data_IF_621571284264
#
_entry.id   IF_621571284264
#
_cell.length_a   1.000
_cell.length_b   1.000
_cell.length_c   1.000
_cell.angle_alpha   90.00
_cell.angle_beta   90.00
_cell.angle_gamma   90.00
#
_symmetry.space_group_name_H-M   'P 1'
#
loop_
_entity.id
_entity.type
_entity.pdbx_description
1 polymer ?
#
# COMPACT_ATOMS: atom_id res chain seq x y z
N UNK A 1 1.77 -5.75 -12.27
CA UNK A 1 2.80 -6.02 -11.67
C UNK A 1 1.57 -5.32 -10.38
N UNK A 2 2.14 -5.56 -9.15
CA UNK A 2 1.25 -5.26 -7.82
C UNK A 2 1.89 -4.90 -6.92
N UNK A 3 1.43 -3.08 -6.59
CA UNK A 3 1.36 -2.74 -5.43
C UNK A 3 0.60 -2.85 -4.45
N UNK A 4 1.49 -3.64 -3.23
CA UNK A 4 1.16 -4.58 -1.62
C UNK A 4 1.06 -3.03 -0.96
N UNK A 5 -0.07 -2.52 -0.55
CA UNK A 5 -0.38 -1.36 0.56
C UNK A 5 -0.30 -2.36 1.76
N UNK A 6 -0.68 -1.11 2.69
CA UNK A 6 -0.20 -1.88 3.94
C UNK A 6 -1.27 -2.13 4.77
N UNK A 7 -2.66 -2.41 3.89
CA UNK A 7 -3.48 -3.59 5.03
C UNK A 7 -3.28 -4.98 4.31
N UNK A 8 -3.01 -5.09 2.97
CA UNK A 8 -2.68 -6.21 2.70
C UNK A 8 -1.50 -7.21 3.30
N UNK A 9 -0.27 -6.25 3.88
CA UNK A 9 0.84 -6.49 4.64
C UNK A 9 0.69 -6.71 5.33
N UNK A 10 -0.38 -6.02 6.46
CA UNK A 10 -0.99 -6.37 7.91
C UNK A 10 -1.32 -7.96 7.90
N UNK A 11 -2.47 -8.06 6.82
CA UNK A 11 -3.09 -9.00 6.69
C UNK A 11 -2.59 -10.12 6.33
N UNK A 12 -2.01 -9.96 5.41
CA UNK A 12 -0.94 -11.34 4.94
C UNK A 12 0.58 -11.98 6.35
N UNK A 13 0.98 -11.00 7.05
CA UNK A 13 1.59 -11.20 8.48
C UNK A 13 0.83 -12.04 9.63
N UNK A 14 -0.77 -11.58 9.24
CA UNK A 14 -1.63 -11.73 10.45
C UNK A 14 -2.03 -13.73 9.83
N UNK A 15 -1.77 -13.71 8.34
CA UNK A 15 -2.40 -15.10 7.75
C UNK A 15 -3.84 -15.18 7.75
N UNK A 16 -4.22 -13.80 7.34
CA UNK A 16 -5.57 -14.09 7.01
C UNK A 16 -5.83 -14.51 6.08
N UNK A 17 -6.42 -15.95 5.38
CA UNK A 17 -7.16 -16.72 4.07
C UNK A 17 -6.98 -15.87 3.22
N UNK A 18 -7.52 -14.69 3.12
CA UNK A 18 -7.98 -14.29 2.24
C UNK A 18 -6.64 -13.60 1.19
N UNK A 19 -5.98 -12.94 2.54
CA UNK A 19 -4.58 -12.56 1.55
C UNK A 19 -3.94 -13.90 1.30
N UNK A 20 -3.43 -14.79 2.14
CA UNK A 20 -2.74 -15.92 1.67
C UNK A 20 -3.25 -16.55 0.71
N UNK A 21 -4.56 -16.49 0.44
CA UNK A 21 -5.53 -17.13 -1.40
C UNK A 21 -4.83 -15.97 -2.34
N UNK A 22 -4.70 -15.11 -2.04
CA UNK A 22 -4.79 -14.19 -3.09
C UNK A 22 -3.05 -13.77 -3.29
N UNK A 23 -1.92 -13.28 -2.02
CA UNK A 23 -0.29 -13.92 -2.33
C UNK A 23 -0.37 -14.67 -3.42
N UNK A 24 -0.71 -16.15 -3.16
CA UNK A 24 -0.37 -17.58 -3.51
C UNK A 24 -0.60 -17.40 -5.12
N UNK A 25 -1.72 -16.58 -5.80
CA UNK A 25 -1.98 -15.93 -7.07
C UNK A 25 -1.09 -15.28 -7.34
N UNK A 26 -0.22 -14.47 -6.89
CA UNK A 26 0.39 -13.61 -7.47
C UNK A 26 2.30 -13.52 -6.91
N UNK A 27 2.40 -14.44 -6.29
CA UNK A 27 3.68 -14.75 -5.81
C UNK A 27 4.44 -14.34 -6.58
N UNK A 28 4.67 -14.95 -7.82
CA UNK A 28 4.97 -15.41 -8.60
C UNK A 28 5.47 -14.13 -10.25
N UNK A 29 4.40 -12.97 -9.64
CA UNK A 29 4.59 -11.98 -10.48
C UNK A 29 6.11 -10.80 -9.11
N UNK A 30 6.06 -10.03 -10.62
CA UNK A 30 7.13 -8.73 -9.20
C UNK A 30 5.72 -8.65 -8.96
N UNK A 31 6.45 -7.95 -7.24
CA UNK A 31 5.47 -7.56 -6.42
C UNK A 31 6.02 -6.35 -5.94
N UNK A 32 5.77 -5.23 -5.46
CA UNK A 32 6.20 -3.90 -4.90
C UNK A 32 5.68 -3.39 -3.74
N UNK A 33 6.19 -2.70 -3.05
CA UNK A 33 5.16 -2.11 -2.01
C UNK A 33 5.77 -0.31 -2.03
N UNK A 34 5.54 0.85 -1.20
CA UNK A 34 5.67 2.28 -1.31
C UNK A 34 6.78 2.18 0.34
N UNK A 35 7.48 3.09 -0.17
CA UNK A 35 8.26 3.60 1.33
C UNK A 35 7.62 4.02 2.26
N UNK A 36 6.46 4.52 2.01
CA UNK A 36 5.14 4.92 2.73
C UNK A 36 4.79 3.53 3.49
N UNK A 37 4.44 2.50 2.76
CA UNK A 37 3.54 1.56 3.24
C UNK A 37 4.49 0.58 4.21
N UNK A 38 5.71 0.81 3.63
CA UNK A 38 7.17 -0.31 4.16
C UNK A 38 7.06 0.78 5.77
N UNK A 39 7.18 2.13 6.01
CA UNK A 39 7.17 2.91 7.34
C UNK A 39 5.95 2.74 8.02
N UNK A 40 4.87 2.28 7.39
CA UNK A 40 3.36 2.29 8.25
C UNK A 40 3.64 0.60 8.72
N UNK A 41 3.74 -0.49 7.93
CA UNK A 41 4.04 -1.82 8.68
C UNK A 41 5.04 -1.72 9.73
N UNK A 42 6.16 -1.36 9.73
CA UNK A 42 7.35 -0.85 10.40
C UNK A 42 7.17 -0.17 11.14
N UNK A 43 6.62 0.69 11.84
CA UNK A 43 6.28 1.54 12.81
C UNK A 43 5.46 1.13 13.92
N UNK A 44 4.10 -0.29 13.52
CA UNK A 44 3.33 -0.22 14.14
C UNK A 44 3.75 -1.06 15.67
N UNK A 45 4.52 -2.44 15.02
CA UNK A 45 5.55 -3.14 16.11
C UNK A 45 6.40 -2.59 17.05
N UNK A 46 7.25 -1.55 16.18
CA UNK A 46 8.25 -0.56 16.70
C UNK A 46 7.91 0.02 17.89
N UNK A 47 7.00 1.02 17.69
CA UNK A 47 6.33 2.12 18.90
C UNK A 47 5.70 1.31 19.85
N UNK A 48 5.16 -0.02 20.39
CA UNK A 48 4.88 -0.89 21.24
C UNK A 48 5.67 -2.10 21.70
N UNK A 49 7.18 -1.94 21.51
CA UNK A 49 8.21 -2.77 21.82
C UNK A 49 7.86 -4.29 21.19
N UNK A 50 7.03 -4.39 20.29
CA UNK A 50 7.04 -5.89 19.60
C UNK A 50 8.48 -6.31 18.67
N UNK A 51 9.59 -6.10 19.20
CA UNK A 51 10.54 -6.22 17.88
C UNK A 51 10.40 -7.47 17.44
N UNK A 52 10.18 -8.57 17.82
CA UNK A 52 10.11 -9.58 16.92
C UNK A 52 9.08 -9.25 15.65
N UNK A 53 7.88 -8.60 15.97
CA UNK A 53 6.87 -8.68 14.31
C UNK A 53 7.46 -7.45 14.21
N UNK A 54 8.79 -6.59 14.48
CA UNK A 54 9.42 -5.58 13.51
C UNK A 54 9.86 -6.27 12.40
N UNK A 55 10.80 -7.36 12.94
CA UNK A 55 12.24 -8.11 12.37
C UNK A 55 11.35 -8.96 11.27
N UNK A 56 10.26 -9.77 11.34
CA UNK A 56 9.31 -10.09 10.68
C UNK A 56 8.78 -9.37 9.87
N UNK A 57 8.23 -8.34 9.70
CA UNK A 57 8.13 -7.17 9.32
C UNK A 57 9.37 -6.40 7.99
N UNK A 58 10.48 -6.82 8.79
CA UNK A 58 11.70 -6.26 7.95
C UNK A 58 11.77 -7.53 7.09
N UNK A 59 11.79 -8.89 7.06
CA UNK A 59 12.23 -9.80 6.11
C UNK A 59 11.30 -10.03 5.01
N UNK A 60 9.69 -9.41 5.58
CA UNK A 60 8.68 -9.41 4.45
C UNK A 60 8.79 -8.15 3.60
N UNK A 61 9.77 -7.18 3.72
CA UNK A 61 9.93 -5.72 3.07
C UNK A 61 11.16 -6.15 2.32
N UNK A 62 12.01 -6.75 2.75
CA UNK A 62 13.49 -7.22 2.21
C UNK A 62 12.97 -8.61 0.77
N UNK A 63 11.85 -9.22 1.00
CA UNK A 63 11.13 -9.36 -0.38
C UNK A 63 10.73 -8.99 -1.56
N UNK A 64 10.42 -7.73 -1.02
CA UNK A 64 9.97 -6.81 -1.99
C UNK A 64 10.56 -5.65 -2.74
N UNK A 65 10.18 -5.39 -3.81
CA UNK A 65 10.85 -4.21 -4.14
C UNK A 65 9.85 -2.93 -3.76
N UNK A 66 11.05 -1.90 -2.58
CA UNK A 66 10.33 -0.45 -1.94
C UNK A 66 10.45 0.03 -2.63
N UNK A 67 9.20 0.82 -3.29
CA UNK A 67 9.71 2.12 -3.95
C UNK A 67 9.17 3.57 -3.51
N UNK A 68 10.22 4.54 -3.71
CA UNK A 68 10.78 5.57 -2.84
C UNK A 68 9.57 6.89 -2.99
N UNK A 69 8.99 7.07 -2.37
CA UNK A 69 8.38 8.47 -2.14
C UNK A 69 9.28 9.21 -2.87
N UNK A 70 8.69 9.86 -4.53
CA UNK A 70 9.88 10.69 -4.95
C UNK A 70 9.77 12.02 -5.61
N UNK A 71 10.28 12.69 -5.68
CA UNK A 71 9.39 13.93 -6.03
C UNK A 71 8.64 14.38 -7.25
N UNK A 72 8.55 13.11 -8.11
CA UNK A 72 7.17 13.19 -8.93
C UNK A 72 6.34 12.14 -8.50
N UNK A 73 6.23 11.33 -7.95
CA UNK A 73 5.57 11.29 -6.69
C UNK A 73 4.74 12.05 -6.02
N UNK A 74 5.20 13.08 -5.60
CA UNK A 74 4.68 14.33 -5.00
C UNK A 74 3.90 15.27 -5.90
N UNK A 75 4.23 15.34 -6.74
CA UNK A 75 3.85 16.29 -8.13
C UNK A 75 2.31 15.44 -8.18
N UNK A 76 2.03 14.07 -8.48
CA UNK A 76 0.91 13.23 -8.05
C UNK A 76 0.03 13.17 -6.83
N UNK A 77 0.96 13.43 -5.92
CA UNK A 77 0.21 13.60 -4.60
C UNK A 77 -1.31 14.43 -4.22
N UNK A 78 0.15 16.40 -5.20
CA UNK A 78 -0.74 17.28 -4.92
C UNK A 78 -2.18 17.25 -5.87
N UNK A 79 -2.05 16.70 -7.28
CA UNK A 79 -3.46 16.74 -7.89
C UNK A 79 -4.18 15.23 -7.25
N UNK A 80 -3.81 14.19 -6.78
CA UNK A 80 -4.93 13.56 -5.71
C UNK A 80 -5.14 14.77 -4.75
N UNK A 81 -4.68 14.76 -3.88
CA UNK A 81 -5.57 16.03 -2.37
C UNK A 81 -6.10 17.27 -3.49
N UNK A 82 -5.74 17.72 -4.48
CA UNK A 82 -6.81 18.64 -5.03
C UNK A 82 -8.19 17.79 -5.57
N UNK A 83 -7.96 17.11 -6.25
CA UNK A 83 -8.88 16.41 -6.72
C UNK A 83 -10.00 15.97 -5.99
N UNK A 84 -9.59 15.27 -4.70
CA UNK A 84 -10.50 14.76 -3.79
C UNK A 84 -11.36 16.11 -2.93
N UNK A 85 -10.51 16.98 -2.42
CA UNK A 85 -10.59 18.40 -1.87
C UNK A 85 -11.50 19.43 -2.88
N UNK A 86 -11.70 19.66 -4.11
CA UNK A 86 -12.79 19.69 -5.19
C UNK A 86 -14.37 19.03 -5.18
N UNK A 87 -14.13 17.65 -5.16
CA UNK A 87 -15.27 16.75 -4.43
C UNK A 87 -15.70 16.82 -3.45
N UNK A 88 -15.20 17.72 -2.49
CA UNK A 88 -15.68 17.71 -0.76
C UNK A 88 -15.19 16.09 -0.23
N UNK A 89 -14.45 15.51 -0.38
CA UNK A 89 -13.77 14.36 -0.17
C UNK A 89 -13.20 14.18 1.07
N UNK A 90 -13.64 13.16 1.85
CA UNK A 90 -12.02 13.37 3.04
C UNK A 90 -10.94 12.60 2.21
N UNK A 91 -10.16 13.55 2.93
CA UNK A 91 -8.43 13.33 2.28
C UNK A 91 -7.77 12.76 3.22
N UNK A 92 -6.94 11.47 3.15
CA UNK A 92 -6.18 10.49 3.76
C UNK A 92 -4.88 10.76 3.32
N UNK A 93 -4.60 11.64 3.84
CA UNK A 93 -2.70 12.45 3.32
C UNK A 93 -2.38 10.87 3.25
N UNK A 94 -1.77 9.97 4.03
CA UNK A 94 -1.19 8.45 4.01
C UNK A 94 -1.59 7.29 2.57
N UNK A 95 -2.85 7.89 2.16
CA UNK A 95 -3.74 7.16 1.33
C UNK A 95 -3.31 7.67 0.27
N UNK A 96 -3.27 8.89 -0.01
CA UNK A 96 -3.01 9.61 -1.19
C UNK A 96 -0.91 9.67 -1.54
N UNK A 97 -0.68 9.96 -0.41
CA UNK A 97 1.27 9.26 -0.32
C UNK A 97 1.31 8.15 -1.19
N UNK A 98 0.70 7.00 -0.40
CA UNK A 98 1.18 5.89 -1.05
C UNK A 98 0.31 5.86 -2.55
N UNK A 99 -1.04 6.24 -2.80
CA UNK A 99 -1.24 6.10 -4.20
C UNK A 99 -0.48 6.81 -5.61
N UNK A 100 -0.28 7.61 -4.63
CA UNK A 100 0.88 8.52 -5.83
C UNK A 100 2.33 7.58 -6.24
N UNK A 101 2.53 7.33 -5.47
CA UNK A 101 4.03 6.23 -5.85
C UNK A 101 3.25 4.72 -6.32
N UNK A 102 2.32 4.44 -6.42
CA UNK A 102 1.74 3.43 -7.47
C UNK A 102 1.29 3.86 -8.45
N UNK A 103 1.07 5.42 -9.11
CA UNK A 103 0.32 5.70 -9.68
C UNK A 103 1.31 6.35 -10.79
N UNK A 104 2.65 6.69 -10.65
CA UNK A 104 4.06 6.71 -10.57
C UNK A 104 4.30 5.74 -11.47
N UNK A 105 4.77 4.60 -11.03
CA UNK A 105 5.07 3.27 -11.60
C UNK A 105 3.80 2.31 -12.08
N UNK A 106 2.77 2.93 -12.59
CA UNK A 106 1.59 2.28 -13.21
C UNK A 106 1.18 1.16 -12.77
N UNK A 107 1.25 1.06 -11.12
CA UNK A 107 1.13 -0.19 -10.80
C UNK A 107 -0.28 -0.36 -10.12
N UNK A 108 -0.60 -1.62 -10.01
CA UNK A 108 -2.30 -1.74 -9.52
C UNK A 108 -2.06 -2.40 -8.05
N UNK A 109 -2.65 -1.49 -7.46
CA UNK A 109 -2.68 -1.55 -5.86
C UNK A 109 -3.92 -2.59 -5.29
N UNK A 110 -3.31 -3.38 -4.69
CA UNK A 110 -3.74 -4.61 -3.66
C UNK A 110 -4.42 -3.99 -2.29
N UNK A 111 -5.55 -4.05 -2.09
CA UNK A 111 -6.00 -3.27 -0.62
C UNK A 111 -7.29 -3.43 -0.12
N UNK A 112 -7.88 -3.41 1.06
CA UNK A 112 -8.58 -4.09 0.96
C UNK A 112 -9.40 -2.30 1.40
N UNK A 113 -9.01 -1.21 1.72
CA UNK A 113 -9.36 -0.45 2.07
C UNK A 113 -10.45 0.22 0.65
N UNK A 114 -11.41 0.65 1.32
CA UNK A 114 -12.25 1.60 -0.13
C UNK A 114 -11.75 2.79 -0.40
N UNK A 115 -11.12 3.45 0.61
CA UNK A 115 -10.73 4.90 0.58
C UNK A 115 -9.84 5.20 -0.76
N UNK A 116 -9.69 3.98 -1.16
CA UNK A 116 -8.39 3.91 -2.61
C UNK A 116 -8.84 3.99 -3.99
N UNK A 117 -10.27 3.69 -3.96
CA UNK A 117 -11.13 3.76 -4.94
C UNK A 117 -11.65 4.85 -5.17
N UNK A 118 -11.56 5.91 -4.43
CA UNK A 118 -12.31 7.35 -4.66
C UNK A 118 -11.17 7.88 -5.58
N UNK A 119 -9.87 7.47 -5.55
CA UNK A 119 -8.77 8.60 -6.32
C UNK A 119 -8.94 7.93 -8.16
N UNK A 120 -9.66 9.30 -8.53
CA UNK A 120 -9.01 9.14 -9.89
C UNK A 120 -7.79 8.75 -10.24
N UNK A 121 -8.27 7.33 -11.59
CA UNK A 121 -6.89 7.12 -12.20
C UNK A 121 -5.74 5.99 -11.50
N UNK A 122 -5.80 5.84 -10.19
CA UNK A 122 -5.55 4.43 -9.53
C UNK A 122 -6.10 3.15 -9.88
N UNK A 123 -5.71 2.49 -10.21
CA UNK A 123 -5.95 0.84 -10.23
C UNK A 123 -5.97 0.20 -9.52
N UNK A 124 -6.79 -0.78 -8.98
CA UNK A 124 -6.85 -1.10 -7.68
C UNK A 124 -7.51 -2.36 -7.85
N UNK A 125 -6.89 -3.40 -7.04
CA UNK A 125 -6.99 -4.74 -6.74
C UNK A 125 -7.59 -5.48 -5.25
N UNK A 126 -9.09 -5.90 -5.25
CA UNK A 126 -9.35 -6.40 -3.68
C UNK A 126 -9.04 -7.98 -4.04
N UNK A 127 -8.93 -8.19 -3.06
CA UNK A 127 -8.11 -9.90 -2.65
C UNK A 127 -9.18 -10.26 -1.24
N UNK A 128 -10.51 -9.22 -1.35
CA UNK A 128 -11.50 -10.09 -0.36
C UNK A 128 -12.97 -9.34 -1.10
N UNK A 129 -14.11 -10.19 -1.12
CA UNK A 129 -15.29 -9.44 -1.76
C UNK A 129 -15.79 -8.71 -0.28
N UNK A 130 -16.48 -7.61 -0.61
CA UNK A 130 -17.16 -7.32 0.40
C UNK A 130 -18.60 -8.17 0.83
#
# INVERSE_FOLDING_TARGET
>A
MFCLETTFLIDLLRGRDEALKFYAKIRDSKLYTTSISAWELLRGPKLIGKDKEFEVAVELLESLDVLPFSFNSAKIAVEIEKDLREKGMEVNLIDVLIASVAMEHSLKLVTRDEHFSRIKGLEVERYRPE
#
